data_IF_529887445970
#
_entry.id   IF_529887445970
#
_cell.length_a   1.000
_cell.length_b   1.000
_cell.length_c   1.000
_cell.angle_alpha   90.00
_cell.angle_beta   90.00
_cell.angle_gamma   90.00
#
_symmetry.space_group_name_H-M   'P 1'
#
loop_
_entity.id
_entity.type
_entity.pdbx_description
1 polymer ?
#
# COMPACT_ATOMS: atom_id res chain seq x y z
N UNK A 1 10.02 1.09 -11.97
CA UNK A 1 9.75 1.25 -10.96
C UNK A 1 8.72 -0.08 -10.88
N UNK A 2 9.25 -1.15 -9.95
CA UNK A 2 8.51 -1.87 -9.58
C UNK A 2 8.15 -2.14 -8.27
N UNK A 3 6.74 -2.97 -7.92
CA UNK A 3 6.89 -3.37 -6.69
C UNK A 3 5.87 -4.66 -6.40
N UNK A 4 6.13 -5.25 -5.00
CA UNK A 4 5.01 -6.51 -4.67
C UNK A 4 4.23 -6.10 -3.63
N UNK A 5 3.42 -6.55 -3.48
CA UNK A 5 2.61 -7.12 -1.98
C UNK A 5 2.48 -8.40 -1.91
N UNK A 6 2.96 -8.49 -0.37
CA UNK A 6 2.74 -10.28 0.31
C UNK A 6 1.04 -9.89 0.96
N UNK A 7 0.38 -10.99 0.43
CA UNK A 7 -0.79 -11.07 1.07
C UNK A 7 -1.30 -12.15 2.03
N UNK A 8 -1.89 -11.63 2.94
CA UNK A 8 -2.69 -12.89 4.00
C UNK A 8 -2.91 -14.13 3.50
N UNK A 9 -3.34 -14.53 2.49
CA UNK A 9 -3.51 -16.12 2.04
C UNK A 9 -2.69 -16.19 1.52
N UNK A 10 -1.33 -15.77 1.38
CA UNK A 10 -0.03 -16.38 0.95
C UNK A 10 0.08 -16.06 -0.37
N UNK A 11 -0.38 -14.74 -1.34
CA UNK A 11 -0.39 -14.97 -2.43
C UNK A 11 0.82 -13.52 -2.21
N UNK A 12 1.66 -13.63 -3.94
CA UNK A 12 2.45 -12.21 -4.21
C UNK A 12 1.68 -11.70 -5.08
N UNK A 13 1.72 -10.22 -5.40
CA UNK A 13 1.05 -9.72 -6.54
C UNK A 13 2.18 -8.63 -6.78
N UNK A 14 2.87 -8.75 -8.11
CA UNK A 14 3.85 -8.13 -8.32
C UNK A 14 3.07 -6.38 -9.45
N UNK A 15 3.82 -5.68 -9.59
CA UNK A 15 3.58 -4.70 -10.13
C UNK A 15 4.61 -3.65 -10.90
N UNK A 16 4.08 -2.98 -12.16
CA UNK A 16 5.09 -2.04 -12.47
C UNK A 16 4.17 -0.59 -12.95
N UNK A 17 4.97 0.80 -12.69
CA UNK A 17 4.27 1.80 -12.87
C UNK A 17 3.89 1.79 -14.45
N UNK A 18 2.42 2.42 -14.99
CA UNK A 18 1.79 2.36 -15.79
C UNK A 18 1.91 4.12 -16.27
N UNK A 19 2.28 4.63 -17.13
CA UNK A 19 2.97 5.80 -17.31
C UNK A 19 1.69 6.43 -18.08
N UNK A 20 1.12 7.69 -18.29
CA UNK A 20 -0.15 8.25 -19.29
C UNK A 20 0.33 9.38 -19.21
N UNK A 21 -0.05 9.81 -20.44
CA UNK A 21 0.25 11.58 -21.52
C UNK A 21 -0.03 12.42 -19.93
N UNK A 22 -1.62 12.01 -19.94
CA UNK A 22 -2.71 12.62 -18.48
C UNK A 22 -1.73 12.26 -17.49
N UNK A 23 -0.88 13.14 -16.92
CA UNK A 23 0.09 12.75 -15.62
C UNK A 23 -1.09 12.33 -14.22
N UNK A 24 -2.04 13.18 -14.48
CA UNK A 24 -2.65 12.52 -13.29
C UNK A 24 -3.45 11.52 -13.56
N UNK A 25 -3.13 10.74 -14.48
CA UNK A 25 -3.96 9.19 -14.70
C UNK A 25 -2.88 7.83 -14.71
N UNK A 26 -1.39 8.73 -14.29
CA UNK A 26 -0.52 7.70 -14.11
C UNK A 26 -0.62 6.56 -13.00
N UNK A 27 -0.45 5.58 -13.07
CA UNK A 27 -0.38 4.75 -11.85
C UNK A 27 0.70 4.33 -11.18
N UNK A 28 1.66 4.47 -9.95
CA UNK A 28 2.95 3.95 -9.76
C UNK A 28 2.38 2.51 -9.52
N UNK A 29 3.65 1.71 -9.57
CA UNK A 29 3.75 0.12 -9.24
C UNK A 29 3.30 -0.34 -8.12
N UNK A 30 3.52 0.75 -7.12
CA UNK A 30 2.86 0.50 -6.20
C UNK A 30 1.14 0.05 -5.92
N UNK A 31 0.70 0.72 -6.24
CA UNK A 31 -1.01 0.91 -6.68
C UNK A 31 -1.38 -0.38 -7.60
N UNK A 32 -0.33 -0.26 -8.71
CA UNK A 32 -0.55 -1.61 -9.37
C UNK A 32 -0.61 -2.84 -8.76
N UNK A 33 0.42 -3.26 -7.65
CA UNK A 33 -0.09 -4.51 -7.24
C UNK A 33 -0.86 -4.87 -6.46
N UNK A 34 -1.25 -3.44 -5.72
CA UNK A 34 -1.81 -3.78 -4.57
C UNK A 34 -3.20 -3.64 -5.30
N UNK A 35 -3.86 -3.04 -6.49
CA UNK A 35 -5.20 -3.28 -6.85
C UNK A 35 -5.08 -4.80 -7.73
N UNK A 36 -4.50 -5.12 -8.42
CA UNK A 36 -3.84 -6.47 -8.94
C UNK A 36 -4.89 -7.23 -7.83
N UNK A 37 -4.00 -7.47 -6.30
CA UNK A 37 -3.95 -7.95 -5.41
C UNK A 37 -5.75 -8.24 -5.19
N UNK A 38 -6.08 -6.47 -4.93
CA UNK A 38 -7.62 -6.51 -4.48
C UNK A 38 -8.67 -6.93 -5.20
N UNK A 39 -7.93 -6.86 -6.83
CA UNK A 39 -8.88 -7.52 -8.05
C UNK A 39 -9.23 -8.87 -7.99
N UNK A 40 -8.40 -9.73 -7.47
CA UNK A 40 -8.38 -10.63 -7.08
C UNK A 40 -9.05 -11.36 -6.09
N UNK A 41 -9.16 -10.38 -5.25
CA UNK A 41 -10.16 -10.98 -4.13
C UNK A 41 -9.73 -10.94 -2.74
N UNK A 42 -7.84 -10.19 -2.54
CA UNK A 42 -7.65 -10.29 -1.07
C UNK A 42 -7.88 -9.20 -0.90
N UNK A 43 -7.90 -9.04 0.70
CA UNK A 43 -8.47 -8.57 1.83
C UNK A 43 -7.79 -7.32 2.88
N UNK A 44 -6.43 -8.36 2.88
CA UNK A 44 -5.68 -7.89 3.41
C UNK A 44 -4.13 -8.10 3.08
N UNK A 45 -3.35 -6.97 3.19
CA UNK A 45 -1.89 -7.05 2.30
C UNK A 45 -0.69 -6.32 3.69
N UNK A 46 -0.38 -7.96 3.53
CA UNK A 46 0.73 -8.26 4.99
C UNK A 46 2.02 -7.29 4.58
N UNK A 47 2.34 -7.20 3.59
CA UNK A 47 4.10 -6.36 3.37
C UNK A 47 4.05 -5.91 2.23
N UNK A 48 4.80 -5.07 1.63
CA UNK A 48 4.97 -4.53 0.30
C UNK A 48 6.56 -3.95 -0.11
N UNK A 49 7.19 -4.62 -0.84
CA UNK A 49 8.70 -4.49 -1.41
C UNK A 49 8.36 -3.44 -2.79
N UNK A 50 9.41 -2.50 -2.33
CA UNK A 50 9.34 -1.33 -3.62
C UNK A 50 10.65 -1.70 -3.97
N UNK A 51 10.92 -1.50 -5.60
CA UNK A 51 11.90 -1.17 -5.83
C UNK A 51 12.45 -0.24 -7.11
N UNK A 52 12.99 0.99 -6.66
CA UNK A 52 13.16 2.04 -7.38
C UNK A 52 14.36 2.16 -7.81
N UNK A 53 14.79 3.49 -8.37
CA UNK A 53 15.74 3.56 -8.82
C UNK A 53 17.43 4.35 -7.74
N UNK A 54 16.54 4.64 -6.77
CA UNK A 54 17.11 5.17 -5.64
C UNK A 54 17.33 4.96 -4.36
N UNK A 55 16.06 3.86 -4.30
CA UNK A 55 15.60 3.43 -2.95
C UNK A 55 14.44 4.38 -2.27
N UNK A 56 13.61 5.15 -3.32
CA UNK A 56 12.94 6.00 -2.61
C UNK A 56 11.35 5.78 -1.92
N UNK A 57 10.53 5.82 -0.90
CA UNK A 57 9.86 5.30 -0.38
C UNK A 57 8.30 5.91 -1.37
N UNK A 58 7.23 5.47 -0.76
CA UNK A 58 6.52 5.04 -1.66
C UNK A 58 5.64 6.73 -1.43
N UNK A 59 5.27 7.65 -2.89
CA UNK A 59 4.36 8.55 -2.60
C UNK A 59 3.30 8.18 -1.53
N UNK A 60 2.40 9.69 -1.59
CA UNK A 60 1.27 9.70 -0.79
C UNK A 60 0.26 9.31 -1.02
N UNK A 61 0.31 8.95 -2.23
CA UNK A 61 -1.27 8.76 -2.71
C UNK A 61 -1.08 6.53 -2.65
N UNK A 62 0.32 6.29 -2.90
CA UNK A 62 0.67 5.06 -2.72
C UNK A 62 0.11 4.69 -1.24
N UNK A 63 0.71 5.35 -0.49
CA UNK A 63 0.34 5.19 1.13
C UNK A 63 -0.81 5.24 0.86
N UNK A 64 -1.94 6.13 1.25
CA UNK A 64 -2.46 6.18 1.43
C UNK A 64 -3.53 4.84 1.22
N UNK A 65 -3.24 4.26 -0.27
CA UNK A 65 -4.12 2.84 -0.86
C UNK A 65 -3.50 1.83 -0.13
N UNK A 66 -2.16 2.38 0.37
CA UNK A 66 -1.50 0.46 1.08
C UNK A 66 -2.43 0.56 2.22
N UNK A 67 -2.53 1.94 2.96
CA UNK A 67 -3.27 1.81 4.12
C UNK A 67 -4.54 1.08 4.46
N UNK A 68 -5.68 1.66 3.23
CA UNK A 68 -6.70 0.69 3.19
C UNK A 68 -6.83 -0.55 3.24
N UNK A 69 -6.04 -0.71 2.86
CA UNK A 69 -5.58 -2.63 2.43
C UNK A 69 -4.62 -3.05 3.43
N UNK A 70 -4.14 -2.71 4.08
CA UNK A 70 -3.05 -2.99 4.66
C UNK A 70 -3.51 -3.82 6.31
N UNK A 71 -2.92 -4.75 6.68
CA UNK A 71 -3.27 -5.58 7.76
C UNK A 71 -2.61 -4.71 8.83
N UNK A 72 -2.93 -4.07 9.72
CA UNK A 72 -2.61 -3.16 10.87
C UNK A 72 -1.65 -2.31 9.99
N UNK A 73 -0.82 -2.69 10.89
CA UNK A 73 1.16 -2.13 10.20
C UNK A 73 2.18 -2.71 10.04
N UNK A 74 1.51 -2.43 8.44
CA UNK A 74 2.86 -3.07 7.50
C UNK A 74 4.16 -2.59 7.75
N UNK A 75 5.17 -3.88 7.26
CA UNK A 75 6.60 -3.70 6.37
C UNK A 75 6.15 -3.34 5.44
N UNK A 76 7.40 -1.93 4.80
CA UNK A 76 7.53 -1.50 3.70
C UNK A 76 9.24 -1.23 3.49
N UNK A 77 9.11 -2.44 2.74
CA UNK A 77 10.88 -2.13 1.88
C UNK A 77 10.85 -1.67 0.60
N UNK A 78 11.73 -0.44 1.42
CA UNK A 78 12.24 0.27 -0.27
C UNK A 78 13.78 -0.17 -0.63
N UNK A 79 13.86 -0.67 -2.05
CA UNK A 79 15.44 -0.98 -2.39
C UNK A 79 15.56 0.02 -3.63
N UNK A 80 16.95 0.23 -4.01
CA UNK A 80 17.47 0.95 -4.78
C UNK A 80 18.09 -0.49 -6.12
N UNK A 81 17.88 0.15 -7.44
CA UNK A 81 18.55 -0.64 -8.19
C UNK A 81 19.91 -1.04 -8.18
N UNK A 82 20.62 0.19 -7.59
CA UNK A 82 22.24 -0.24 -7.60
C UNK A 82 22.56 -0.16 -5.74
N UNK A 83 21.40 -0.68 -5.16
CA UNK A 83 21.83 -1.08 -3.75
C UNK A 83 21.81 -2.17 -3.27
N UNK A 84 22.40 -2.68 -2.61
CA UNK A 84 22.68 -4.13 -2.44
C UNK A 84 21.67 -4.27 -1.05
N UNK A 85 21.25 -3.24 -0.24
CA UNK A 85 20.57 -2.72 1.46
C UNK A 85 19.44 -2.45 0.65
N UNK A 86 18.72 -2.68 1.34
CA UNK A 86 17.03 -1.76 1.61
C UNK A 86 17.01 -1.10 2.69
N UNK A 87 15.80 -0.25 2.87
CA UNK A 87 15.21 0.96 4.08
C UNK A 87 14.32 -0.09 4.64
N UNK A 88 14.05 -0.27 5.60
CA UNK A 88 12.65 -0.91 6.10
C UNK A 88 11.58 0.59 6.77
N UNK A 89 10.10 0.41 6.42
CA UNK A 89 9.81 1.25 7.17
C UNK A 89 8.35 0.50 7.40
N UNK A 90 7.88 0.91 9.13
CA UNK A 90 6.76 0.90 8.86
C UNK A 90 4.96 1.93 8.33
N UNK A 91 4.00 1.52 7.69
CA UNK A 91 3.71 2.25 7.29
C UNK A 91 2.93 3.12 8.14
N UNK A 92 2.69 3.13 9.39
CA UNK A 92 2.76 4.24 10.58
C UNK A 92 3.57 5.42 10.41
N UNK A 93 5.00 5.00 10.55
CA UNK A 93 5.95 5.98 10.32
C UNK A 93 5.72 7.03 8.81
N UNK A 94 5.31 6.16 7.85
CA UNK A 94 4.99 6.44 6.25
C UNK A 94 3.62 7.66 6.45
N UNK A 95 2.58 6.83 6.70
CA UNK A 95 1.11 8.10 6.86
C UNK A 95 0.52 7.95 8.40
N UNK A 96 1.28 8.59 9.45
CA UNK A 96 0.73 8.85 10.85
C UNK A 96 -0.50 8.85 11.16
N UNK A 97 -1.64 8.87 11.84
CA UNK A 97 -2.98 8.96 11.29
C UNK A 97 -3.48 9.15 10.13
N UNK A 98 -3.31 7.83 9.70
CA UNK A 98 -3.95 7.30 8.35
C UNK A 98 -5.23 7.63 8.50
N UNK A 99 -6.32 8.04 7.53
CA UNK A 99 -7.91 7.93 7.37
C UNK A 99 -7.82 6.40 6.22
N UNK A 100 -8.54 5.47 7.00
CA UNK A 100 -9.46 4.41 6.25
C UNK A 100 -10.90 4.55 6.47
N UNK A 101 -11.56 3.72 5.04
CA UNK A 101 -12.72 3.86 4.92
C UNK A 101 -13.12 2.53 5.80
N UNK A 102 -12.40 1.65 6.37
CA UNK A 102 -12.46 0.84 7.15
C UNK A 102 -12.66 1.40 8.30
N UNK A 103 -11.76 1.71 8.76
CA UNK A 103 -11.98 2.87 10.21
C UNK A 103 -13.12 3.45 10.24
N UNK A 104 -13.56 4.07 9.32
CA UNK A 104 -14.73 5.05 9.45
C UNK A 104 -15.85 4.53 9.45
N UNK A 105 -16.07 3.31 8.61
CA UNK A 105 -17.46 2.46 9.03
C UNK A 105 -17.06 2.06 10.52
N UNK A 106 -16.36 1.48 10.85
CA UNK A 106 -15.74 0.46 12.76
C UNK A 106 -16.59 1.74 13.72
N UNK A 107 -16.38 2.99 13.29
CA UNK A 107 -16.48 4.19 13.72
C UNK A 107 -18.08 4.51 13.53
N UNK A 108 -18.24 4.79 12.82
CA UNK A 108 -20.35 4.35 12.30
C UNK A 108 -21.04 3.80 13.45
N UNK A 109 -20.49 2.38 13.04
CA UNK A 109 -21.36 1.16 13.80
C UNK A 109 -20.87 1.54 15.21
N UNK A 110 -20.05 1.68 15.73
CA UNK A 110 -19.74 2.25 17.04
C UNK A 110 -20.67 3.08 17.63
N UNK A 111 -21.06 4.04 17.44
CA UNK A 111 -21.57 5.15 17.16
C UNK A 111 -23.12 5.38 17.05
N UNK A 112 -23.55 4.16 16.07
CA UNK A 112 -24.84 3.92 16.08
C UNK A 112 -25.55 2.81 17.47
N UNK A 113 -24.43 1.79 17.93
CA UNK A 113 -24.68 0.79 18.75
C UNK A 113 -24.52 2.07 20.14
N UNK A 114 -23.69 2.40 20.34
CA UNK A 114 -23.44 3.46 21.68
C UNK A 114 -24.53 4.55 21.66
N UNK A 115 -24.99 4.90 20.30
CA UNK A 115 -26.48 6.43 20.68
C UNK A 115 -28.00 5.25 20.77
N UNK A 116 -27.57 4.06 21.05
CA UNK A 116 -29.43 2.98 21.62
C UNK A 116 -28.91 3.13 23.15
#
# INVERSE_FOLDING_TARGET
VGAAVYCEDGRIFAGANVENASYGLTVCAERVAILRAVSEGVRRIQAMVVVTRDGGTPCGACRQVLAEFADEDVWVWCYGEDKQEGQEYRLSDLLPNAFSLRSRVLQEEEITLGGT
#
